data_IF_327106545348
#
_entry.id   IF_327106545348
#
_cell.length_a   1.000
_cell.length_b   1.000
_cell.length_c   1.000
_cell.angle_alpha   90.00
_cell.angle_beta   90.00
_cell.angle_gamma   90.00
#
_symmetry.space_group_name_H-M   'P 1'
#
loop_
_entity.id
_entity.type
_entity.pdbx_description
1 polymer ?
#
# COMPACT_ATOMS: atom_id res chain seq x y z
N UNK A 1 37.87 30.65 86.45
CA UNK A 1 38.99 30.52 86.24
C UNK A 1 39.27 30.24 84.80
N UNK A 2 38.57 30.49 83.72
CA UNK A 2 39.43 32.05 83.69
C UNK A 2 40.12 31.89 82.56
N UNK A 3 40.13 31.44 81.30
CA UNK A 3 41.73 31.71 80.01
C UNK A 3 40.61 32.13 78.69
N UNK A 4 39.77 33.22 78.42
CA UNK A 4 40.77 34.18 77.50
C UNK A 4 41.43 33.90 76.57
N UNK A 5 40.97 34.41 75.57
CA UNK A 5 40.80 34.89 73.91
C UNK A 5 42.51 35.22 73.52
N UNK A 6 42.59 34.62 72.72
CA UNK A 6 43.61 35.85 71.22
C UNK A 6 43.70 35.31 70.17
N UNK A 7 43.27 35.99 69.19
CA UNK A 7 43.77 35.42 67.54
C UNK A 7 44.85 35.58 66.84
N UNK A 8 45.16 34.63 66.09
CA UNK A 8 46.35 35.50 65.19
C UNK A 8 46.04 34.59 63.87
N UNK A 9 45.98 35.62 62.73
CA UNK A 9 46.54 35.21 61.27
C UNK A 9 47.81 34.96 61.03
N UNK A 10 47.38 33.68 60.19
CA UNK A 10 48.85 34.33 59.10
C UNK A 10 48.99 32.63 57.81
N UNK A 11 48.53 33.89 56.96
CA UNK A 11 48.13 32.60 55.56
C UNK A 11 49.43 31.55 55.30
N UNK A 12 49.18 30.60 54.57
CA UNK A 12 49.65 30.33 53.57
C UNK A 12 49.56 28.72 53.32
N UNK A 13 49.04 28.56 51.43
CA UNK A 13 49.64 27.96 50.82
C UNK A 13 49.68 26.06 51.17
N UNK A 14 49.03 25.31 51.01
CA UNK A 14 49.06 23.76 50.71
C UNK A 14 48.58 22.90 50.28
N UNK A 15 48.27 22.79 48.75
CA UNK A 15 47.97 21.80 48.52
C UNK A 15 48.01 20.45 48.68
N UNK A 16 46.51 19.45 48.89
CA UNK A 16 46.69 18.09 49.17
C UNK A 16 45.20 17.79 48.04
N UNK A 17 46.43 16.91 47.08
CA UNK A 17 45.16 16.28 46.14
C UNK A 17 44.55 15.37 46.72
N UNK A 18 43.18 15.35 47.06
CA UNK A 18 42.52 14.39 47.62
C UNK A 18 41.91 13.40 45.92
N UNK A 19 42.75 12.34 45.82
CA UNK A 19 42.24 11.64 44.73
C UNK A 19 40.51 10.83 44.43
N UNK A 20 39.86 12.03 44.12
CA UNK A 20 38.21 11.26 44.04
C UNK A 20 38.14 10.36 42.62
N UNK A 21 38.16 9.09 42.98
CA UNK A 21 37.84 8.82 41.48
C UNK A 21 36.44 8.82 41.28
N UNK A 22 36.51 9.62 39.96
CA UNK A 22 35.70 10.08 38.98
C UNK A 22 35.16 8.64 38.39
N UNK A 23 33.68 7.69 38.07
CA UNK A 23 33.86 7.26 37.19
C UNK A 23 33.82 8.05 35.69
N UNK A 24 34.74 7.38 34.67
CA UNK A 24 34.45 7.96 33.83
C UNK A 24 33.49 8.01 33.19
N UNK A 25 32.31 8.79 33.16
CA UNK A 25 31.41 8.69 32.12
C UNK A 25 31.32 8.90 31.25
N UNK A 26 31.51 7.65 30.01
CA UNK A 26 31.43 7.27 28.68
C UNK A 26 30.70 8.74 28.02
N UNK A 27 30.87 9.90 27.74
CA UNK A 27 30.21 10.22 27.11
C UNK A 27 29.26 9.67 26.00
N UNK A 28 28.30 8.69 26.32
CA UNK A 28 27.71 7.89 25.04
C UNK A 28 27.45 8.94 23.88
N UNK A 29 28.28 8.66 22.84
CA UNK A 29 28.41 9.41 21.24
C UNK A 29 26.46 9.43 21.40
N UNK A 30 25.85 10.56 21.09
CA UNK A 30 24.66 10.80 20.60
C UNK A 30 24.97 10.59 18.99
N UNK A 31 24.51 9.68 18.81
CA UNK A 31 24.50 9.12 17.31
C UNK A 31 23.16 10.24 16.82
N UNK A 32 24.09 10.90 16.13
CA UNK A 32 22.96 11.79 15.07
C UNK A 32 22.29 10.83 14.49
N UNK A 33 20.68 10.50 14.14
CA UNK A 33 20.54 9.82 13.28
C UNK A 33 20.10 10.58 12.10
N UNK A 34 21.12 10.34 11.33
CA UNK A 34 20.85 10.76 9.52
C UNK A 34 19.83 11.23 9.40
N UNK A 35 19.25 11.93 8.48
CA UNK A 35 17.77 12.47 8.23
C UNK A 35 17.62 12.08 6.82
N UNK A 36 17.45 10.15 6.86
CA UNK A 36 16.85 9.55 5.90
C UNK A 36 16.24 8.10 6.54
N UNK A 37 15.60 7.92 6.78
CA UNK A 37 14.53 6.85 6.76
C UNK A 37 13.14 7.14 7.37
N UNK A 38 12.68 8.13 8.02
CA UNK A 38 11.53 8.32 8.38
C UNK A 38 10.15 8.57 7.25
N UNK A 39 9.58 7.79 6.96
CA UNK A 39 8.22 7.77 6.59
C UNK A 39 7.60 8.84 7.79
N UNK A 40 7.74 10.46 7.43
CA UNK A 40 7.31 11.88 8.44
C UNK A 40 6.05 11.22 9.14
N UNK A 41 6.56 10.72 10.46
CA UNK A 41 4.90 10.31 11.48
C UNK A 41 4.17 11.75 11.65
N UNK A 42 4.72 12.86 10.97
CA UNK A 42 3.54 14.02 10.47
C UNK A 42 3.18 13.73 8.77
N UNK A 43 3.57 12.82 8.28
CA UNK A 43 2.95 12.68 7.12
C UNK A 43 1.70 11.64 7.31
N UNK A 44 1.73 10.49 8.04
CA UNK A 44 0.93 9.31 8.91
C UNK A 44 0.01 10.05 9.01
N UNK A 45 0.50 11.17 10.16
CA UNK A 45 -0.90 12.25 11.26
C UNK A 45 -1.59 13.08 10.50
N UNK A 46 -0.62 13.73 9.31
CA UNK A 46 -1.22 14.43 7.91
C UNK A 46 -2.65 13.39 7.37
N UNK A 47 -2.09 12.64 6.77
CA UNK A 47 -3.41 11.40 6.37
C UNK A 47 -4.33 11.09 7.13
N UNK A 48 -4.09 11.11 8.81
CA UNK A 48 -5.21 11.02 9.85
C UNK A 48 -6.28 12.21 9.76
N UNK A 49 -5.81 13.17 9.62
CA UNK A 49 -6.50 14.42 10.32
C UNK A 49 -6.96 14.90 8.60
N UNK A 50 -6.36 14.77 7.83
CA UNK A 50 -6.87 14.83 6.16
C UNK A 50 -7.97 13.95 5.81
N UNK A 51 -8.21 12.55 6.58
CA UNK A 51 -8.96 11.33 6.14
C UNK A 51 -9.96 11.39 5.58
N UNK A 52 -10.73 12.48 6.13
CA UNK A 52 -12.38 12.62 5.28
C UNK A 52 -12.57 13.59 4.56
N UNK A 53 -11.32 14.56 4.34
CA UNK A 53 -10.96 15.37 2.99
C UNK A 53 -11.26 14.76 1.54
N UNK A 54 -12.16 15.42 0.36
CA UNK A 54 -12.03 14.97 -0.40
C UNK A 54 -10.94 14.69 -0.96
N UNK A 55 -10.91 14.30 -2.63
CA UNK A 55 -9.67 13.69 -2.98
C UNK A 55 -9.70 14.57 -4.34
N UNK A 56 -8.70 14.49 -5.19
CA UNK A 56 -8.53 14.55 -6.76
C UNK A 56 -8.72 13.26 -7.79
N UNK A 57 -9.60 13.07 -8.73
CA UNK A 57 -9.92 11.46 -9.20
C UNK A 57 -9.19 12.22 -10.72
N UNK A 58 -8.24 11.39 -11.07
CA UNK A 58 -7.83 11.40 -12.39
C UNK A 58 -8.27 10.18 -12.95
N UNK A 59 -9.07 9.95 -14.52
CA UNK A 59 -9.35 9.03 -14.88
C UNK A 59 -8.49 9.33 -16.61
N UNK A 60 -7.93 8.12 -16.97
CA UNK A 60 -7.09 8.22 -18.37
C UNK A 60 -6.61 9.48 -18.54
N UNK A 61 -5.95 9.90 -17.54
CA UNK A 61 -4.63 11.15 -17.33
C UNK A 61 -5.75 12.49 -17.57
N UNK A 62 -6.99 12.14 -17.61
CA UNK A 62 -8.26 13.67 -17.33
C UNK A 62 -8.31 14.03 -16.33
N UNK A 63 -8.15 15.11 -15.37
CA UNK A 63 -8.45 15.55 -13.91
C UNK A 63 -9.95 15.71 -14.20
N UNK A 64 -10.58 15.44 -13.05
CA UNK A 64 -12.34 14.96 -12.77
C UNK A 64 -12.31 16.38 -11.96
N UNK A 65 -13.46 16.98 -12.37
CA UNK A 65 -14.15 18.68 -11.54
C UNK A 65 -14.50 18.11 -10.30
N UNK A 66 -15.35 17.07 -10.39
CA UNK A 66 -15.79 16.32 -9.37
C UNK A 66 -14.92 15.78 -8.43
N UNK A 67 -14.66 16.21 -7.32
CA UNK A 67 -13.73 15.20 -5.97
C UNK A 67 -14.17 14.16 -5.38
N UNK A 68 -13.20 12.81 -5.68
CA UNK A 68 -13.54 11.90 -4.69
C UNK A 68 -14.03 12.07 -3.44
N UNK A 69 -14.73 11.54 -2.40
CA UNK A 69 -15.04 11.60 -1.19
C UNK A 69 -14.93 10.41 -0.16
N UNK A 70 -14.35 10.90 0.86
CA UNK A 70 -13.75 9.62 1.81
C UNK A 70 -14.63 9.12 2.73
N UNK A 71 -16.15 8.20 2.60
CA UNK A 71 -17.05 7.99 3.52
C UNK A 71 -16.77 6.59 4.18
N UNK A 72 -16.39 6.88 5.67
CA UNK A 72 -16.83 5.02 6.10
C UNK A 72 -15.34 4.86 6.02
N UNK A 73 -14.47 5.58 5.70
CA UNK A 73 -12.56 5.04 5.02
C UNK A 73 -12.76 4.13 4.24
N UNK A 74 -14.01 4.76 3.25
CA UNK A 74 -13.76 4.27 2.38
C UNK A 74 -13.92 5.46 0.90
N UNK A 75 -13.24 5.19 -0.22
CA UNK A 75 -12.48 5.87 -1.39
C UNK A 75 -14.29 5.87 -2.32
N UNK A 76 -15.15 6.68 -2.03
CA UNK A 76 -16.40 7.13 -3.27
C UNK A 76 -15.57 8.06 -4.23
N UNK A 77 -16.16 7.70 -5.35
CA UNK A 77 -16.26 8.08 -6.87
C UNK A 77 -17.03 8.49 -7.63
N UNK A 78 -17.24 10.11 -8.20
CA UNK A 78 -18.46 10.21 -8.56
C UNK A 78 -18.95 9.85 -10.13
N UNK A 79 -20.17 8.43 -10.32
CA UNK A 79 -20.29 7.40 -10.98
C UNK A 79 -20.36 8.59 -12.39
N UNK A 80 -21.02 9.84 -12.52
CA UNK A 80 -21.05 10.26 -13.63
C UNK A 80 -19.67 10.30 -14.45
N UNK A 81 -19.15 11.06 -14.11
CA UNK A 81 -17.57 11.99 -14.39
C UNK A 81 -16.63 10.55 -14.72
N UNK A 82 -16.01 9.71 -13.65
CA UNK A 82 -15.49 8.34 -14.04
C UNK A 82 -15.90 7.61 -14.89
N UNK A 83 -17.30 7.09 -14.99
CA UNK A 83 -17.81 6.32 -15.96
C UNK A 83 -17.68 7.01 -17.49
N UNK A 84 -17.76 8.13 -17.49
CA UNK A 84 -18.00 9.09 -19.18
C UNK A 84 -16.65 9.26 -19.13
N UNK A 85 -15.71 9.88 -18.41
CA UNK A 85 -14.34 9.79 -18.88
C UNK A 85 -13.66 8.27 -19.12
N UNK A 86 -14.04 7.07 -18.72
CA UNK A 86 -14.15 6.02 -19.65
C UNK A 86 -14.30 5.70 -20.75
N UNK A 87 -15.50 6.44 -21.28
CA UNK A 87 -15.95 6.40 -22.55
C UNK A 87 -17.31 4.90 -22.24
N UNK A 88 -18.02 5.45 -21.45
CA UNK A 88 -19.28 5.17 -21.18
C UNK A 88 -20.57 6.22 -20.83
N UNK A 89 -21.85 6.35 -21.42
CA UNK A 89 -23.14 6.75 -21.07
C UNK A 89 -23.25 6.24 -19.95
N UNK A 90 -23.80 7.49 -18.87
CA UNK A 90 -24.42 7.59 -17.81
C UNK A 90 -25.71 7.87 -17.73
N UNK A 91 -26.90 7.08 -17.33
CA UNK A 91 -28.08 7.24 -16.96
C UNK A 91 -28.25 7.09 -15.52
N UNK A 92 -29.83 7.58 -15.43
CA UNK A 92 -30.47 7.69 -14.03
C UNK A 92 -32.08 6.78 -14.36
N UNK A 93 -32.04 6.15 -13.52
CA UNK A 93 -33.65 5.44 -13.60
C UNK A 93 -34.39 5.47 -12.25
N UNK A 94 -35.25 6.93 -12.26
CA UNK A 94 -35.41 7.74 -11.10
C UNK A 94 -37.10 6.42 -10.26
N UNK A 95 -37.13 5.32 -11.07
CA UNK A 95 -38.36 4.12 -10.31
C UNK A 95 -37.46 3.45 -9.41
N UNK A 96 -36.34 3.20 -9.96
CA UNK A 96 -35.36 2.61 -8.79
C UNK A 96 -34.27 2.75 -8.05
N UNK A 97 -34.47 4.20 -7.89
CA UNK A 97 -32.98 5.25 -7.54
C UNK A 97 -31.74 4.64 -8.00
N UNK A 98 -31.83 4.23 -9.25
CA UNK A 98 -30.63 3.40 -9.48
C UNK A 98 -29.98 4.32 -10.74
N UNK A 99 -28.61 4.24 -10.76
CA UNK A 99 -27.50 4.59 -11.86
C UNK A 99 -27.30 3.40 -12.38
N UNK A 100 -27.14 3.97 -14.04
CA UNK A 100 -26.70 2.64 -15.13
C UNK A 100 -25.88 3.76 -16.04
N UNK A 101 -24.52 2.63 -16.00
CA UNK A 101 -23.53 2.96 -17.50
C UNK A 101 -23.49 2.16 -18.33
N UNK A 102 -22.96 2.21 -19.79
CA UNK A 102 -23.12 1.18 -20.28
C UNK A 102 -22.25 2.25 -21.70
N UNK A 103 -21.11 1.32 -21.99
CA UNK A 103 -20.18 1.78 -23.14
C UNK A 103 -18.57 0.92 -23.44
N UNK A 104 -18.34 0.82 -24.26
CA UNK A 104 -16.92 -0.12 -24.96
C UNK A 104 -17.46 -1.34 -24.64
N UNK A 105 -18.09 -1.85 -24.45
CA UNK A 105 -18.74 -3.59 -23.96
C UNK A 105 -19.01 -3.73 -22.54
N UNK A 106 -18.80 -2.49 -21.80
CA UNK A 106 -19.51 -2.91 -20.32
C UNK A 106 -20.53 -2.14 -19.84
N UNK A 107 -21.49 -3.12 -18.88
CA UNK A 107 -22.49 -2.40 -18.61
C UNK A 107 -22.47 -2.61 -17.37
N UNK A 108 -22.36 -1.33 -16.39
CA UNK A 108 -22.63 -1.48 -14.46
C UNK A 108 -24.06 -0.60 -14.50
N UNK A 109 -24.49 -1.04 -13.04
CA UNK A 109 -25.81 -0.93 -12.43
C UNK A 109 -25.21 -0.89 -11.01
N UNK A 110 -26.08 0.53 -10.37
CA UNK A 110 -26.46 0.02 -9.01
C UNK A 110 -27.20 1.19 -8.02
N UNK A 111 -27.97 0.11 -7.58
CA UNK A 111 -28.91 1.38 -6.52
C UNK A 111 -28.35 1.99 -5.66
N UNK A 112 -29.14 3.42 -5.36
CA UNK A 112 -28.68 3.94 -4.09
C UNK A 112 -28.86 3.07 -2.58
N UNK A 113 -28.16 3.62 -1.55
CA UNK A 113 -28.17 2.98 -0.57
C UNK A 113 -27.94 0.96 -0.44
N UNK A 114 -27.91 0.59 -1.35
CA UNK A 114 -27.59 -0.47 -1.57
C UNK A 114 -25.87 -0.97 -1.87
N UNK A 115 -24.93 -1.69 -1.37
CA UNK A 115 -23.80 -2.23 -1.54
C UNK A 115 -23.62 -3.52 -2.56
N UNK A 116 -24.74 -3.55 -3.73
CA UNK A 116 -24.51 -4.70 -4.67
C UNK A 116 -24.80 -4.20 -6.31
N UNK A 117 -23.63 -3.87 -6.42
CA UNK A 117 -23.79 -3.60 -8.14
C UNK A 117 -23.85 -4.58 -9.29
N UNK A 118 -24.36 -4.66 -10.51
CA UNK A 118 -24.34 -5.81 -11.76
C UNK A 118 -23.42 -5.29 -12.93
N UNK A 119 -22.40 -5.93 -12.64
CA UNK A 119 -21.41 -5.61 -14.14
C UNK A 119 -21.39 -6.63 -14.68
N UNK A 120 -21.72 -5.75 -15.99
CA UNK A 120 -21.78 -7.18 -16.83
C UNK A 120 -22.56 -8.29 -17.15
N UNK A 121 -24.15 -7.99 -15.90
CA UNK A 121 -25.03 -9.23 -15.40
C UNK A 121 -24.21 -10.50 -14.14
N UNK A 122 -23.26 -10.17 -14.35
CA UNK A 122 -22.84 -10.47 -12.52
C UNK A 122 -22.58 -9.60 -11.64
N UNK A 123 -23.25 -10.24 -10.33
CA UNK A 123 -23.16 -9.26 -9.04
C UNK A 123 -21.73 -9.29 -8.79
N UNK A 124 -21.58 -7.79 -8.43
CA UNK A 124 -20.51 -7.91 -7.44
C UNK A 124 -21.14 -7.27 -5.95
N UNK A 125 -20.77 -7.36 -4.78
CA UNK A 125 -20.67 -7.13 -3.08
C UNK A 125 -19.60 -5.87 -3.19
N UNK A 126 -19.88 -4.30 -2.71
CA UNK A 126 -19.20 -3.59 -2.35
C UNK A 126 -18.93 -3.72 -1.17
N UNK A 127 -17.60 -2.83 -0.73
CA UNK A 127 -17.78 -2.63 0.20
C UNK A 127 -18.01 -1.06 0.99
N UNK A 128 -18.96 -0.36 0.13
CA UNK A 128 -19.94 0.82 0.68
C UNK A 128 -20.99 0.93 -0.46
N UNK A 129 -22.18 1.49 -0.05
CA UNK A 129 -23.22 1.12 -0.56
C UNK A 129 -23.08 3.01 -1.87
N UNK A 130 -23.46 2.97 -2.72
CA UNK A 130 -24.45 3.69 -3.89
C UNK A 130 -24.64 5.24 -2.31
N UNK A 131 -24.12 5.99 -2.71
CA UNK A 131 -24.90 7.42 -2.16
C UNK A 131 -24.97 8.36 -3.24
N UNK A 132 -26.01 9.44 -2.88
CA UNK A 132 -26.06 10.80 -3.50
C UNK A 132 -25.53 11.87 -2.58
N UNK A 133 -24.72 12.54 -2.84
CA UNK A 133 -23.91 13.51 -2.30
C UNK A 133 -23.96 14.89 -3.71
N UNK A 134 -24.43 16.03 -2.99
CA UNK A 134 -24.83 17.55 -3.51
C UNK A 134 -25.31 16.76 -5.04
N UNK A 135 -26.19 16.20 -5.21
CA UNK A 135 -26.31 15.99 -6.53
C UNK A 135 -25.75 14.74 -7.37
N UNK A 136 -24.51 14.38 -6.87
CA UNK A 136 -24.25 13.38 -7.69
C UNK A 136 -24.07 12.27 -6.97
N UNK A 137 -24.22 11.13 -7.94
CA UNK A 137 -23.98 9.53 -7.29
C UNK A 137 -22.39 8.73 -6.99
N UNK A 138 -22.28 8.29 -5.75
CA UNK A 138 -20.88 8.47 -5.65
C UNK A 138 -21.01 6.89 -5.57
N UNK A 139 -19.91 5.70 -5.89
CA UNK A 139 -19.71 4.54 -5.46
C UNK A 139 -18.71 4.16 -4.98
N UNK A 140 -18.37 3.04 -4.73
CA UNK A 140 -16.93 2.18 -3.69
C UNK A 140 -15.83 2.78 -5.54
N UNK A 141 -14.67 3.22 -5.36
CA UNK A 141 -13.63 3.14 -6.13
C UNK A 141 -13.69 2.18 -6.62
N UNK A 142 -13.36 0.74 -6.13
CA UNK A 142 -13.59 -0.85 -6.62
C UNK A 142 -14.47 -1.15 -7.37
N UNK A 143 -15.64 -0.43 -7.80
CA UNK A 143 -16.09 -0.62 -8.73
C UNK A 143 -15.30 0.02 -10.35
N UNK A 144 -14.78 0.87 -10.24
CA UNK A 144 -13.68 1.07 -11.08
C UNK A 144 -12.87 -0.14 -11.90
N UNK A 145 -12.09 -0.71 -10.57
CA UNK A 145 -11.28 -1.82 -11.36
C UNK A 145 -11.79 -3.01 -12.22
N UNK A 146 -13.57 -3.22 -11.53
CA UNK A 146 -14.21 -4.72 -11.80
C UNK A 146 -14.97 -4.01 -12.84
N UNK A 147 -15.44 -2.78 -12.96
CA UNK A 147 -16.59 -2.42 -14.40
C UNK A 147 -15.45 -1.95 -15.25
N UNK A 148 -14.58 -1.17 -15.00
CA UNK A 148 -13.89 -0.71 -16.49
C UNK A 148 -12.79 -1.29 -16.16
N UNK A 149 -11.94 -2.34 -15.82
CA UNK A 149 -11.01 -2.58 -15.92
C UNK A 149 -9.54 -1.66 -15.73
N UNK A 150 -9.50 -0.82 -15.03
CA UNK A 150 -8.71 0.05 -15.19
C UNK A 150 -7.97 0.12 -14.00
N UNK A 151 -6.66 0.08 -13.83
CA UNK A 151 -5.67 0.20 -12.82
C UNK A 151 -6.30 1.63 -11.66
N UNK A 152 -6.75 0.94 -10.10
CA UNK A 152 -6.53 2.18 -9.08
C UNK A 152 -5.22 2.42 -8.58
N UNK A 153 -4.68 3.88 -8.73
CA UNK A 153 -3.44 3.84 -7.83
C UNK A 153 -3.93 4.78 -7.14
N UNK A 154 -3.40 5.13 -5.92
CA UNK A 154 -3.81 6.12 -4.61
C UNK A 154 -2.09 6.89 -4.55
N UNK A 155 -2.21 8.17 -4.82
CA UNK A 155 -1.12 8.94 -4.02
C UNK A 155 -1.66 9.69 -2.64
N UNK A 156 -1.14 9.65 -1.99
CA UNK A 156 -1.27 9.72 -0.56
C UNK A 156 -0.81 11.33 -0.23
N UNK A 157 0.24 11.45 -0.39
CA UNK A 157 1.15 12.94 -0.83
C UNK A 157 0.17 14.17 -1.38
N UNK A 158 -0.56 13.65 -2.86
CA UNK A 158 -0.98 14.56 -3.48
C UNK A 158 -2.68 14.19 -3.03
N UNK A 159 -3.28 13.60 -2.38
CA UNK A 159 -4.53 13.10 -2.17
C UNK A 159 -5.15 12.92 -3.88
N UNK A 160 -4.69 11.97 -4.57
CA UNK A 160 -4.70 11.71 -6.26
C UNK A 160 -5.02 10.40 -6.76
N UNK A 161 -6.35 10.02 -6.47
CA UNK A 161 -6.64 8.34 -6.99
C UNK A 161 -6.90 8.59 -8.73
N UNK A 162 -5.90 7.80 -9.25
CA UNK A 162 -5.68 8.15 -10.66
C UNK A 162 -6.59 6.58 -10.91
N UNK A 163 -7.12 6.35 -12.28
CA UNK A 163 -7.91 5.24 -13.07
C UNK A 163 -6.88 5.25 -14.60
N UNK A 164 -6.44 4.16 -14.92
CA UNK A 164 -5.81 3.59 -16.13
C UNK A 164 -5.88 2.77 -16.11
N UNK A 165 -5.76 2.62 -17.96
CA UNK A 165 -5.05 1.51 -18.47
C UNK A 165 -4.10 0.64 -18.28
N UNK A 166 -4.04 -0.17 -17.26
CA UNK A 166 -3.31 -1.61 -17.42
C UNK A 166 -2.06 -1.24 -18.62
N UNK A 167 -0.56 -1.11 -18.27
CA UNK A 167 -0.09 -1.27 -19.52
C UNK A 167 0.21 -2.74 -20.30
N UNK A 168 -0.10 -2.90 -21.66
CA UNK A 168 -0.30 -3.91 -22.28
C UNK A 168 0.82 -5.04 -22.70
N UNK A 169 1.78 -5.30 -21.03
CA UNK A 169 2.69 -6.78 -21.47
C UNK A 169 1.88 -7.57 -22.48
N UNK A 170 2.17 -7.51 -23.23
CA UNK A 170 1.29 -8.58 -24.51
C UNK A 170 1.52 -10.36 -23.35
N UNK A 171 0.35 -11.14 -22.97
CA UNK A 171 0.50 -12.20 -22.61
C UNK A 171 1.40 -12.32 -20.86
N UNK A 172 1.92 -11.56 -20.22
CA UNK A 172 2.28 -11.48 -19.06
C UNK A 172 1.01 -11.45 -18.13
N UNK A 173 0.95 -12.51 -17.03
CA UNK A 173 -0.24 -12.54 -16.88
C UNK A 173 0.03 -13.10 -15.00
N UNK A 174 -0.17 -12.95 -14.24
CA UNK A 174 0.39 -12.72 -12.42
C UNK A 174 -1.15 -13.65 -11.97
N UNK A 175 -1.01 -14.81 -11.38
CA UNK A 175 -1.96 -15.00 -10.38
C UNK A 175 -1.68 -15.76 -8.90
N UNK A 176 -2.77 -16.20 -7.79
CA UNK A 176 -2.28 -16.52 -7.07
C UNK A 176 -3.38 -17.78 -7.20
N UNK A 177 -2.54 -18.88 -6.63
CA UNK A 177 -3.84 -20.10 -6.73
C UNK A 177 -4.96 -19.71 -5.34
N UNK A 178 -4.42 -19.37 -4.65
CA UNK A 178 -5.15 -18.90 -3.03
C UNK A 178 -6.23 -18.61 -3.35
N UNK A 179 -6.33 -17.49 -4.23
CA UNK A 179 -7.67 -16.64 -4.62
C UNK A 179 -7.91 -16.76 -6.43
N UNK A 180 -9.40 -15.94 -6.55
CA UNK A 180 -9.47 -15.86 -8.20
C UNK A 180 -9.51 -14.12 -7.90
N UNK A 181 -8.99 -13.65 -9.08
CA UNK A 181 -8.78 -12.17 -9.45
C UNK A 181 -10.16 -11.05 -8.40
N UNK A 182 -10.07 -10.69 -7.91
CA UNK A 182 -10.89 -9.73 -7.15
C UNK A 182 -11.71 -10.44 -5.99
N UNK A 183 -11.19 -11.63 -5.52
CA UNK A 183 -11.95 -12.18 -4.77
C UNK A 183 -11.38 -13.01 -3.16
N UNK A 184 -11.86 -13.22 -2.43
CA UNK A 184 -11.59 -13.06 -1.10
C UNK A 184 -10.38 -13.86 -0.81
N UNK A 185 -9.53 -13.61 0.10
CA UNK A 185 -8.17 -14.06 0.50
C UNK A 185 -7.88 -14.78 1.67
N UNK A 186 -8.09 -16.28 1.33
CA UNK A 186 -7.94 -16.86 2.94
C UNK A 186 -7.40 -16.60 3.57
N UNK A 187 -8.05 -16.63 5.15
CA UNK A 187 -7.47 -16.14 6.41
C UNK A 187 -6.09 -16.98 6.87
N UNK A 188 -5.82 -17.87 6.46
CA UNK A 188 -4.53 -18.36 6.62
C UNK A 188 -3.25 -17.78 6.58
N UNK A 189 -3.58 -16.83 5.20
CA UNK A 189 -2.19 -15.79 4.88
C UNK A 189 -2.17 -14.40 5.40
N UNK A 190 -3.03 -14.63 6.89
CA UNK A 190 -3.33 -13.09 7.57
C UNK A 190 -2.34 -13.28 8.99
N UNK A 191 -1.84 -12.53 9.46
CA UNK A 191 -0.73 -12.10 10.86
C UNK A 191 -1.36 -12.60 11.36
N UNK A 192 -0.69 -13.32 12.43
CA UNK A 192 -1.22 -14.06 13.64
C UNK A 192 -1.40 -13.47 14.71
N UNK A 193 -1.85 -12.32 14.44
CA UNK A 193 -3.21 -11.19 15.46
C UNK A 193 -4.25 -11.29 14.73
N UNK A 194 -4.60 -11.78 13.64
CA UNK A 194 -5.60 -12.25 13.18
C UNK A 194 -6.13 -13.34 13.69
N UNK A 195 -7.21 -13.90 13.93
CA UNK A 195 -7.92 -14.99 14.14
C UNK A 195 -8.10 -15.89 12.87
N UNK A 196 -7.53 -16.95 13.38
CA UNK A 196 -7.06 -18.00 11.76
C UNK A 196 -5.95 -17.77 11.38
N UNK A 197 -5.42 -16.34 11.40
CA UNK A 197 -3.68 -16.14 10.38
C UNK A 197 -2.92 -16.95 11.05
N UNK A 198 -1.92 -17.24 9.70
CA UNK A 198 -0.46 -17.92 10.54
C UNK A 198 0.42 -17.62 9.50
N UNK A 199 0.58 -16.59 9.04
CA UNK A 199 1.33 -15.49 8.30
C UNK A 199 2.15 -16.51 7.74
N UNK A 200 1.68 -17.37 6.59
CA UNK A 200 2.13 -17.61 5.39
C UNK A 200 2.15 -17.09 4.45
N UNK A 201 3.31 -17.38 3.50
CA UNK A 201 3.50 -16.44 2.45
C UNK A 201 2.12 -16.87 1.22
N UNK A 202 2.13 -16.68 0.19
CA UNK A 202 0.92 -16.52 -0.76
C UNK A 202 1.93 -17.25 -1.90
N UNK A 203 1.14 -18.53 -2.45
CA UNK A 203 1.59 -18.71 -3.63
C UNK A 203 1.20 -17.80 -5.08
N UNK A 204 2.84 -17.53 -5.50
CA UNK A 204 2.24 -16.48 -6.46
C UNK A 204 3.00 -17.33 -7.91
N UNK A 205 1.78 -17.43 -8.91
CA UNK A 205 2.16 -18.02 -10.09
C UNK A 205 2.69 -16.74 -11.31
N UNK A 206 3.39 -16.97 -12.36
CA UNK A 206 3.28 -15.88 -13.52
C UNK A 206 3.91 -16.90 -15.16
N UNK A 207 3.10 -16.25 -15.52
CA UNK A 207 3.82 -16.74 -17.23
C UNK A 207 3.41 -15.84 -18.14
N UNK A 208 4.26 -15.96 -19.72
CA UNK A 208 4.29 -15.04 -20.52
C UNK A 208 5.30 -13.81 -20.75
N UNK A 209 6.09 -14.16 -19.95
CA UNK A 209 7.71 -13.32 -19.53
C UNK A 209 7.73 -12.62 -20.84
N UNK A 210 7.89 -11.16 -20.78
CA UNK A 210 8.49 -10.70 -21.60
C UNK A 210 9.91 -10.99 -21.98
N UNK A 211 10.43 -11.09 -23.84
CA UNK A 211 11.32 -10.80 -24.19
C UNK A 211 12.42 -10.32 -23.63
N UNK A 212 13.47 -10.51 -23.44
CA UNK A 212 14.85 -10.03 -22.79
C UNK A 212 14.86 -9.83 -20.94
N UNK A 213 13.96 -10.45 -20.51
CA UNK A 213 14.11 -10.38 -19.03
C UNK A 213 15.07 -11.44 -18.36
N UNK A 214 15.37 -10.74 -17.31
CA UNK A 214 16.54 -11.97 -16.81
C UNK A 214 16.95 -12.16 -15.37
N UNK A 215 15.73 -11.05 -14.10
CA UNK A 215 15.23 -11.62 -13.54
C UNK A 215 13.53 -11.13 -13.08
N UNK A 216 12.88 -11.60 -11.60
CA UNK A 216 11.78 -11.25 -11.32
C UNK A 216 12.02 -10.22 -10.29
N UNK A 217 10.72 -9.45 -10.05
CA UNK A 217 10.72 -8.85 -8.25
C UNK A 217 9.37 -9.22 -7.94
N UNK A 218 8.91 -9.38 -6.97
CA UNK A 218 7.43 -9.80 -6.54
C UNK A 218 7.57 -8.70 -5.24
N UNK A 219 6.23 -7.89 -5.42
CA UNK A 219 5.21 -6.66 -4.60
C UNK A 219 4.60 -7.02 -3.96
N UNK A 220 4.26 -7.86 -2.68
CA UNK A 220 2.80 -7.53 -2.25
C UNK A 220 2.46 -6.19 -1.40
N UNK A 221 1.30 -5.00 -1.75
CA UNK A 221 1.35 -4.42 -0.97
C UNK A 221 -0.15 -3.94 -0.77
N UNK A 222 -0.70 -3.19 0.16
CA UNK A 222 -2.16 -2.58 0.47
C UNK A 222 -2.18 -1.54 -0.17
N UNK A 223 -2.99 -1.31 -1.11
CA UNK A 223 -3.51 -0.11 -1.90
C UNK A 223 -4.51 0.58 -1.34
N UNK A 224 -5.32 0.00 -0.63
CA UNK A 224 -5.55 0.38 1.15
C UNK A 224 -5.26 1.96 1.47
N UNK A 225 -6.45 3.23 1.23
CA UNK A 225 -5.80 4.62 1.43
C UNK A 225 -5.34 4.38 2.97
N UNK A 226 -6.00 3.57 4.11
CA UNK A 226 -5.47 3.73 5.34
C UNK A 226 -4.03 2.77 5.93
N UNK A 227 -3.75 2.10 4.87
CA UNK A 227 -2.54 1.12 4.51
C UNK A 227 -1.59 2.04 4.04
N UNK A 228 -1.81 2.91 2.79
CA UNK A 228 -0.84 3.51 1.76
C UNK A 228 -0.01 3.30 1.35
N UNK A 229 -0.57 2.12 0.64
CA UNK A 229 0.34 1.15 -0.12
C UNK A 229 1.51 0.26 0.80
N UNK A 230 1.21 0.19 2.07
CA UNK A 230 2.32 -0.49 3.06
C UNK A 230 2.52 -2.28 2.06
N UNK A 231 3.99 -1.54 2.62
CA UNK A 231 4.82 -3.25 1.98
C UNK A 231 4.43 -4.57 2.50
N UNK A 232 3.42 -5.28 1.98
CA UNK A 232 3.45 -6.98 2.72
C UNK A 232 4.20 -7.91 2.64
N UNK A 233 4.99 -7.79 1.50
CA UNK A 233 6.53 -8.51 1.10
C UNK A 233 7.01 -8.06 -0.34
N UNK A 234 8.45 -8.25 -0.14
CA UNK A 234 9.04 -7.76 -1.74
C UNK A 234 9.99 -9.06 -1.70
N UNK A 235 10.64 -9.49 -2.52
CA UNK A 235 11.02 -10.66 -3.48
C UNK A 235 11.92 -9.84 -4.77
N UNK A 236 12.93 -9.74 -4.15
CA UNK A 236 14.36 -9.58 -5.59
C UNK A 236 15.09 -10.37 -6.00
N UNK A 237 15.32 -10.07 -7.46
CA UNK A 237 16.32 -11.16 -8.26
C UNK A 237 15.88 -12.58 -8.11
N UNK A 238 14.65 -12.74 -8.42
CA UNK A 238 14.07 -13.80 -8.61
C UNK A 238 14.64 -14.73 -10.08
N UNK A 239 15.16 -15.66 -10.01
CA UNK A 239 15.43 -16.04 -11.28
C UNK A 239 15.10 -16.01 -12.57
N UNK A 240 15.13 -15.71 -13.72
CA UNK A 240 14.46 -15.99 -14.90
C UNK A 240 13.96 -17.28 -15.25
N UNK A 241 14.26 -18.42 -14.87
CA UNK A 241 14.11 -19.98 -14.84
C UNK A 241 12.57 -20.21 -13.81
N UNK A 242 12.64 -19.33 -12.88
CA UNK A 242 11.34 -19.28 -12.08
C UNK A 242 10.00 -18.76 -12.69
N UNK A 243 8.93 -19.49 -12.60
CA UNK A 243 7.63 -19.12 -12.91
C UNK A 243 6.39 -18.90 -11.70
N UNK A 244 7.35 -19.00 -10.29
CA UNK A 244 6.28 -18.49 -9.17
C UNK A 244 7.54 -19.11 -8.10
N UNK A 245 6.19 -18.81 -6.89
CA UNK A 245 6.74 -18.67 -5.55
C UNK A 245 5.78 -19.53 -4.73
N UNK A 246 6.46 -20.43 -4.50
CA UNK A 246 5.35 -21.43 -3.43
C UNK A 246 4.55 -20.60 -2.06
N UNK A 247 3.68 -21.61 -2.16
CA UNK A 247 3.31 -21.29 -0.43
C UNK A 247 4.15 -21.15 0.37
N UNK A 248 4.16 -20.24 1.87
CA UNK A 248 5.02 -20.24 2.64
C UNK A 248 6.74 -19.90 1.94
N UNK A 249 7.25 -19.63 0.72
CA UNK A 249 8.41 -19.50 0.51
C UNK A 249 8.92 -18.76 1.28
N UNK A 250 8.64 -17.17 1.58
CA UNK A 250 9.09 -15.51 2.55
C UNK A 250 10.16 -17.13 3.48
N UNK A 251 11.25 -16.22 4.02
CA UNK A 251 12.11 -16.75 4.78
C UNK A 251 12.68 -18.18 3.72
N UNK A 252 12.32 -18.52 3.02
CA UNK A 252 12.78 -20.19 2.43
C UNK A 252 13.13 -20.13 1.07
N UNK A 253 13.36 -18.78 0.47
CA UNK A 253 13.94 -18.23 -1.01
C UNK A 253 15.11 -19.06 -1.63
N UNK A 254 14.83 -19.42 -2.98
CA UNK A 254 16.18 -20.19 -3.49
C UNK A 254 16.55 -19.44 -4.36
N UNK A 255 17.69 -19.70 -5.10
CA UNK A 255 18.42 -19.71 -6.66
C UNK A 255 18.85 -18.11 -6.65
N UNK A 256 18.88 -17.68 -5.63
CA UNK A 256 19.33 -16.45 -4.90
C UNK A 256 18.77 -15.01 -5.16
N UNK A 257 17.31 -15.57 -5.18
CA UNK A 257 16.50 -14.40 -4.75
C UNK A 257 16.47 -13.76 -3.35
N UNK A 258 15.99 -12.78 -3.03
CA UNK A 258 16.34 -11.50 -2.37
C UNK A 258 15.57 -11.04 -1.34
N UNK A 259 14.82 -11.51 -0.44
CA UNK A 259 13.55 -10.79 0.39
C UNK A 259 14.16 -9.60 1.44
N UNK A 260 13.59 -8.32 0.63
CA UNK A 260 13.85 -7.34 0.92
C UNK A 260 12.86 -6.74 2.00
N UNK A 261 11.64 -7.24 2.04
CA UNK A 261 10.52 -6.90 3.08
C UNK A 261 10.39 -8.56 3.58
N UNK A 262 10.29 -8.79 4.73
CA UNK A 262 10.03 -10.00 4.81
C UNK A 262 8.16 -10.16 4.82
N UNK A 263 7.63 -11.26 4.57
CA UNK A 263 6.70 -11.61 4.42
C UNK A 263 5.50 -11.38 5.79
N UNK A 264 4.76 -10.24 5.89
CA UNK A 264 3.94 -9.70 6.84
C UNK A 264 2.42 -9.69 6.25
N UNK A 265 1.78 -10.90 7.21
CA UNK A 265 0.10 -11.32 6.59
C UNK A 265 -0.59 -10.18 6.72
N UNK A 266 -1.82 -10.15 5.51
CA UNK A 266 -2.44 -9.13 6.48
C UNK A 266 -3.10 -9.08 7.65
N UNK A 267 -3.33 -7.88 8.21
CA UNK A 267 -3.54 -7.35 9.52
C UNK A 267 -4.61 -5.82 9.36
N UNK A 268 -5.39 -5.81 8.31
CA UNK A 268 -6.20 -4.77 8.33
C UNK A 268 -6.73 -4.06 9.86
N UNK A 269 -6.81 -2.81 10.02
CA UNK A 269 -7.64 -2.31 11.40
C UNK A 269 -9.16 -2.96 11.17
N UNK A 270 -9.94 -3.64 12.63
CA UNK A 270 -10.96 -3.53 12.88
C UNK A 270 -11.92 -2.81 12.27
N UNK A 271 -12.62 -2.96 11.34
CA UNK A 271 -14.27 -1.74 10.89
C UNK A 271 -13.10 -1.06 9.85
N UNK A 272 -12.03 -0.86 9.44
CA UNK A 272 -11.88 -0.47 8.13
C UNK A 272 -12.37 -1.69 6.52
N UNK A 273 -12.91 -2.37 7.34
CA UNK A 273 -13.63 -3.28 6.42
C UNK A 273 -12.19 -4.12 5.14
N UNK A 274 -12.96 -4.38 4.28
CA UNK A 274 -11.66 -4.50 2.76
C UNK A 274 -10.81 -3.97 3.10
N UNK A 275 -9.85 -4.62 2.70
CA UNK A 275 -8.61 -3.99 2.26
C UNK A 275 -7.95 -5.03 0.69
N UNK A 276 -7.76 -3.79 -0.30
CA UNK A 276 -6.76 -4.50 -1.74
C UNK A 276 -5.42 -4.64 -1.37
N UNK A 277 -5.64 -6.11 -1.39
CA UNK A 277 -3.78 -6.66 -1.82
C UNK A 277 -3.20 -6.76 -3.17
N UNK A 278 -2.55 -6.35 -3.43
CA UNK A 278 -2.43 -6.21 -4.80
C UNK A 278 -0.96 -6.83 -4.91
N UNK A 279 -0.54 -8.12 -5.53
CA UNK A 279 0.71 -9.04 -5.99
C UNK A 279 0.83 -8.63 -7.26
N UNK A 280 2.09 -7.48 -7.33
CA UNK A 280 2.53 -6.99 -9.07
C UNK A 280 4.02 -8.15 -8.61
N UNK A 281 4.13 -8.46 -10.27
CA UNK A 281 5.53 -9.19 -10.87
C UNK A 281 6.20 -8.22 -11.71
N UNK A 282 7.46 -7.81 -11.15
CA UNK A 282 8.23 -6.81 -12.50
C UNK A 282 8.99 -7.77 -12.92
N UNK A 283 9.02 -8.03 -14.70
CA UNK A 283 10.22 -8.32 -15.40
C UNK A 283 10.94 -7.30 -15.05
N UNK A 284 12.14 -7.58 -15.24
CA UNK A 284 13.90 -6.98 -15.28
C UNK A 284 14.72 -7.46 -16.37
N UNK A 285 14.71 -6.34 -16.67
CA UNK A 285 16.16 -5.75 -17.97
C UNK A 285 17.98 -6.11 -17.10
N UNK A 286 17.86 -6.59 -15.93
CA UNK A 286 18.71 -7.09 -14.60
C UNK A 286 18.75 -8.39 -14.61
N UNK A 287 19.61 -9.26 -13.90
CA UNK A 287 19.87 -10.14 -13.77
C UNK A 287 19.96 -10.01 -11.84
N UNK A 288 20.72 -8.51 -11.58
CA UNK A 288 20.48 -8.24 -10.59
C UNK A 288 20.38 -6.91 -9.69
N UNK A 289 19.42 -6.31 -9.46
CA UNK A 289 18.84 -5.31 -8.97
C UNK A 289 19.76 -4.58 -7.36
N UNK A 290 20.25 -3.99 -7.16
CA UNK A 290 20.84 -3.48 -6.22
C UNK A 290 19.64 -2.63 -5.17
N UNK A 291 19.19 -3.58 -3.96
CA UNK A 291 18.57 -3.01 -3.05
C UNK A 291 18.65 -2.07 -2.30
N UNK A 292 17.78 -0.88 -2.19
CA UNK A 292 18.08 -0.21 -0.98
C UNK A 292 18.66 -0.66 0.58
N UNK A 293 19.55 0.13 1.08
CA UNK A 293 20.36 -0.40 2.06
C UNK A 293 19.67 -0.48 3.29
N UNK A 294 18.40 -0.04 3.31
CA UNK A 294 17.50 -0.41 4.46
C UNK A 294 16.00 -1.36 4.06
N UNK A 295 16.09 -1.93 5.25
CA UNK A 295 14.92 -2.97 5.35
C UNK A 295 14.12 -2.05 6.51
N UNK A 296 12.58 -1.81 6.46
CA UNK A 296 11.95 -2.03 5.56
C UNK A 296 12.31 -0.93 4.14
N UNK A 297 11.93 -1.54 3.23
CA UNK A 297 11.65 -0.48 2.01
C UNK A 297 10.12 0.10 1.67
N UNK A 298 10.01 1.56 1.48
CA UNK A 298 8.36 1.93 1.13
C UNK A 298 8.18 1.32 -0.15
N UNK A 299 6.84 1.60 -0.69
CA UNK A 299 6.80 1.14 -1.94
C UNK A 299 7.33 2.17 -2.77
N UNK A 300 7.04 3.70 -2.41
CA UNK A 300 7.57 4.65 -3.06
C UNK A 300 9.11 4.91 -2.77
N UNK A 301 9.86 4.22 -2.45
CA UNK A 301 11.23 4.17 -2.76
C UNK A 301 11.39 3.22 -3.65
N UNK A 302 11.00 1.98 -3.74
CA UNK A 302 10.92 0.40 -4.47
C UNK A 302 10.33 0.70 -5.77
N UNK A 303 9.10 1.18 -5.90
CA UNK A 303 8.75 1.31 -7.17
C UNK A 303 9.66 1.74 -8.53
N UNK A 304 9.50 3.07 -8.12
CA UNK A 304 10.41 3.78 -8.98
C UNK A 304 12.28 2.94 -9.42
N UNK A 305 12.44 1.98 -8.67
CA UNK A 305 13.55 1.79 -9.05
C UNK A 305 13.17 0.21 -9.76
N UNK A 306 11.85 -0.66 -9.81
CA UNK A 306 11.48 -1.22 -10.29
C UNK A 306 10.86 -0.84 -11.80
N UNK A 307 10.55 0.46 -11.61
CA UNK A 307 10.24 0.68 -13.19
C UNK A 307 11.02 0.80 -14.04
N UNK A 308 11.95 1.75 -13.26
CA UNK A 308 12.99 1.76 -14.45
C UNK A 308 13.91 0.48 -15.11
N UNK A 309 13.64 -0.53 -14.52
CA UNK A 309 14.02 -1.67 -14.95
C UNK A 309 13.33 -2.75 -15.84
N UNK A 310 12.03 -2.64 -15.47
CA UNK A 310 10.94 -3.16 -16.33
C UNK A 310 10.60 -3.24 -17.45
N UNK A 311 10.68 -4.25 -17.62
CA UNK A 311 10.24 -4.67 -19.15
C UNK A 311 8.95 -5.02 -19.26
N UNK A 312 8.54 -5.01 -18.31
CA UNK A 312 6.35 -5.05 -17.86
C UNK A 312 6.47 -5.78 -16.76
N UNK A 313 5.34 -5.32 -16.30
CA UNK A 313 4.40 -5.69 -14.96
C UNK A 313 3.35 -5.84 -15.27
N UNK A 314 2.73 -7.11 -14.26
CA UNK A 314 1.54 -7.69 -14.06
C UNK A 314 1.20 -7.93 -12.62
N UNK A 315 -0.02 -7.56 -12.74
CA UNK A 315 -0.61 -7.91 -11.26
C UNK A 315 -1.80 -8.33 -10.62
N UNK A 316 -1.96 -9.30 -9.63
CA UNK A 316 -3.59 -10.20 -9.36
C UNK A 316 -3.91 -9.32 -7.93
N UNK A 317 -5.00 -8.81 -7.66
CA UNK A 317 -5.70 -8.18 -6.74
C UNK A 317 -6.38 -9.17 -6.15
N UNK A 318 -6.61 -9.14 -4.72
CA UNK A 318 -7.31 -10.12 -3.31
C UNK A 318 -8.06 -8.83 -2.55
N UNK A 319 -8.97 -9.47 -1.69
CA UNK A 319 -9.50 -8.73 -0.74
C UNK A 319 -9.53 -9.68 0.52
N UNK A 320 -9.17 -8.70 1.92
CA UNK A 320 -9.15 -9.37 2.99
C UNK A 320 -9.43 -8.44 3.88
N UNK A 321 -10.59 -8.85 5.41
CA UNK A 321 -10.97 -7.99 5.97
C UNK A 321 -11.06 -8.75 7.60
N UNK A 322 -11.03 -7.68 8.19
CA UNK A 322 -11.21 -8.25 10.06
C UNK A 322 -12.67 -8.07 9.92
#
# INVERSE_FOLDING_TARGET
>A
MTMKFRYSRNLLAGGLVMALFMPAVSTAAEKTVSAASTKDVMRNVASYTQWNTPFTVVVNGKKLETKGEMINTRMLVPVREVFEAAGAVVTWDSSEQAWQAEGKGMTARQKLGEKKAIVNGVAYELDQEAVLENGNAFVSARLVEAALGLELRWDSAERVLSASAKPAASGFRVWSDAFREYGTIPVQYAHEGVVGGQNISLPVGWEGVPEGTKSFAVVMYDVHPIADNFVHWSVLNIPVTDNGLSEGAAGHLKNGAVELNGYYGMEPPRYSGDHLYRIAVYALDTDKLEAPAQAPTFFEELEPLLRKHSLGYAETDGFFRQ
#
